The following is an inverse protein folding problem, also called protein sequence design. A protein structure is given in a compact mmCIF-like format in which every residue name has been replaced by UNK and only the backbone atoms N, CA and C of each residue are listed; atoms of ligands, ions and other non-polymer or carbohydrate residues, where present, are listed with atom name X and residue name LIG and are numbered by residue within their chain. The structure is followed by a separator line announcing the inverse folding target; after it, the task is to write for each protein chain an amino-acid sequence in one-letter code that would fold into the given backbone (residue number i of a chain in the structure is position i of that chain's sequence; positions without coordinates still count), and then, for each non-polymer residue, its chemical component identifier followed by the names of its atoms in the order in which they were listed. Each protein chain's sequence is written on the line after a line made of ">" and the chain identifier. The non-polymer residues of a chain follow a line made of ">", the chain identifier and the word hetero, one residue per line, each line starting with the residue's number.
data_IF_890475702339
#
_entry.id   IF_890475702339
#
_cell.length_a   1.000
_cell.length_b   1.000
_cell.length_c   1.000
_cell.angle_alpha   90.00
_cell.angle_beta   90.00
_cell.angle_gamma   90.00
#
_symmetry.space_group_name_H-M   'P 1'
#
loop_
_entity.id
_entity.type
_entity.pdbx_description
1 polymer ?
#
# COMPACT_ATOMS: atom_id res chain seq x y z
N UNK A 1 11.31 10.59 -19.09
CA UNK A 1 10.58 9.51 -18.34
C UNK A 1 9.53 10.15 -17.32
N UNK A 2 8.53 9.92 -17.36
CA UNK A 2 7.36 10.12 -15.67
C UNK A 2 7.52 9.46 -15.09
N UNK A 3 7.99 10.83 -14.20
CA UNK A 3 8.22 10.32 -12.71
C UNK A 3 6.57 10.28 -12.01
N UNK A 4 6.42 9.13 -11.46
CA UNK A 4 4.72 8.77 -10.43
C UNK A 4 4.88 10.06 -9.78
N UNK A 5 3.71 10.27 -9.91
CA UNK A 5 3.13 11.30 -9.21
C UNK A 5 2.41 10.90 -7.77
N UNK A 6 2.81 11.29 -6.55
CA UNK A 6 2.23 11.06 -5.54
C UNK A 6 0.80 12.47 -5.00
N UNK A 7 0.05 11.62 -4.51
CA UNK A 7 -1.29 12.99 -4.39
C UNK A 7 -1.31 12.70 -2.55
N UNK A 8 -2.06 13.37 -1.93
CA UNK A 8 -2.79 13.19 -0.51
C UNK A 8 -1.33 12.74 0.76
N UNK A 9 -0.31 12.87 0.15
CA UNK A 9 1.02 13.21 1.47
C UNK A 9 2.15 14.08 0.87
N UNK A 10 2.62 14.22 2.49
CA UNK A 10 2.89 15.83 2.62
C UNK A 10 4.21 15.67 1.36
N UNK A 11 4.09 17.42 0.63
CA UNK A 11 5.33 17.48 -0.67
C UNK A 11 6.67 18.28 0.74
N UNK A 12 6.56 18.52 1.54
CA UNK A 12 7.47 18.81 2.48
C UNK A 12 8.69 17.98 2.68
N UNK A 13 9.70 18.38 1.88
CA UNK A 13 10.90 17.43 1.85
C UNK A 13 12.05 16.97 2.96
N UNK A 14 11.35 17.56 4.46
CA UNK A 14 11.52 16.96 5.59
C UNK A 14 10.74 15.86 6.48
N UNK A 15 9.36 15.57 5.45
CA UNK A 15 8.59 14.94 6.22
C UNK A 15 7.79 13.85 5.00
N UNK A 16 7.46 14.22 3.78
CA UNK A 16 6.97 13.63 2.37
C UNK A 16 8.51 12.39 2.35
N UNK A 17 7.56 11.65 1.39
CA UNK A 17 7.97 10.18 0.78
C UNK A 17 9.89 10.71 0.41
N UNK A 18 10.49 9.91 0.38
CA UNK A 18 12.02 10.24 0.64
C UNK A 18 12.93 9.05 -0.13
N UNK A 19 13.76 9.15 -1.23
CA UNK A 19 14.23 8.49 -1.84
C UNK A 19 15.39 7.09 -1.05
N UNK A 20 14.95 5.86 -1.09
CA UNK A 20 15.01 4.60 -0.27
C UNK A 20 14.20 4.17 1.29
N UNK A 21 13.62 5.05 1.43
CA UNK A 21 12.69 4.82 2.93
C UNK A 21 11.44 4.58 1.97
N UNK A 22 10.99 5.74 0.86
CA UNK A 22 10.36 5.20 0.02
C UNK A 22 8.40 5.22 0.68
N UNK A 23 7.73 3.91 -0.10
CA UNK A 23 6.40 3.99 -0.31
C UNK A 23 6.26 3.44 1.13
N UNK A 24 6.95 2.56 1.78
CA UNK A 24 7.39 2.36 3.29
C UNK A 24 6.91 3.22 4.50
N UNK A 25 7.74 4.44 4.33
CA UNK A 25 7.67 5.48 5.27
C UNK A 25 7.45 6.67 5.02
N UNK A 26 6.33 7.38 5.43
CA UNK A 26 5.77 8.96 4.62
C UNK A 26 4.54 9.24 5.87
N UNK A 27 4.72 10.90 5.70
CA UNK A 27 3.77 11.37 6.50
C UNK A 27 1.97 11.43 5.52
N UNK A 28 1.30 12.10 5.93
CA UNK A 28 0.22 12.21 5.12
C UNK A 28 0.07 14.00 5.36
N UNK A 29 -0.60 14.53 4.61
CA UNK A 29 -0.81 16.10 4.93
C UNK A 29 -1.64 16.39 6.03
N UNK A 30 -2.43 15.43 7.13
CA UNK A 30 -2.68 15.98 8.11
C UNK A 30 -1.75 16.12 9.41
N UNK A 31 -0.59 15.29 9.02
CA UNK A 31 1.00 15.21 9.67
C UNK A 31 0.81 13.94 10.43
N UNK A 32 0.12 12.95 10.21
CA UNK A 32 0.46 11.42 10.59
C UNK A 32 1.41 11.06 9.81
N UNK A 33 2.11 10.08 11.02
CA UNK A 33 3.33 9.83 10.49
C UNK A 33 3.21 8.07 10.39
N UNK A 34 3.09 7.66 9.15
CA UNK A 34 3.02 6.38 8.61
C UNK A 34 4.01 5.11 8.20
N UNK A 35 4.41 4.08 9.25
CA UNK A 35 5.31 3.14 9.07
C UNK A 35 4.66 2.12 8.42
N UNK A 36 5.02 1.23 7.17
CA UNK A 36 4.23 0.25 6.48
C UNK A 36 4.26 -1.16 7.11
N UNK A 37 5.74 -1.12 8.10
CA UNK A 37 5.82 -2.12 8.95
C UNK A 37 5.29 -2.43 9.99
N UNK A 38 4.44 -1.31 10.46
CA UNK A 38 3.23 -1.62 11.95
C UNK A 38 2.32 -1.65 11.17
N UNK A 39 1.51 -1.90 10.15
CA UNK A 39 0.95 -2.67 9.57
C UNK A 39 0.46 -4.10 9.01
N UNK A 40 -0.48 -4.47 8.78
CA UNK A 40 -0.79 -5.72 8.14
C UNK A 40 -1.23 -5.54 6.98
N UNK A 41 -0.91 -6.19 5.66
CA UNK A 41 -1.77 -5.98 4.09
C UNK A 41 -2.92 -6.85 4.62
N UNK A 42 -3.81 -6.31 3.75
CA UNK A 42 -4.78 -7.11 4.32
C UNK A 42 -5.76 -6.96 3.00
N UNK A 43 -5.79 -6.08 1.81
CA UNK A 43 -6.28 -6.79 0.87
C UNK A 43 -5.70 -5.82 -0.70
N UNK A 44 -5.68 -6.27 -2.15
CA UNK A 44 -5.20 -5.91 -3.09
C UNK A 44 -6.32 -6.16 -4.03
N UNK A 45 -6.61 -5.06 -4.66
CA UNK A 45 -7.92 -5.29 -5.94
C UNK A 45 -7.29 -4.32 -7.03
N UNK A 46 -7.03 -5.45 -8.30
CA UNK A 46 -6.67 -4.62 -9.61
C UNK A 46 -7.90 -4.67 -10.34
N UNK A 47 -8.22 -3.81 -11.14
CA UNK A 47 -9.31 -3.20 -12.08
C UNK A 47 -8.38 -3.28 -13.32
N UNK A 48 -8.36 -4.15 -14.41
CA UNK A 48 -7.90 -4.10 -15.45
C UNK A 48 -8.31 -2.43 -16.68
N UNK A 49 -9.15 -2.18 -15.96
CA UNK A 49 -9.52 -0.94 -17.01
C UNK A 49 -9.17 -0.12 -17.79
N UNK A 50 -9.77 0.88 -17.91
CA UNK A 50 -9.04 2.12 -18.37
C UNK A 50 -9.13 3.67 -17.82
N UNK A 51 -8.25 3.65 -17.23
CA UNK A 51 -7.06 3.36 -17.08
C UNK A 51 -6.99 2.03 -16.18
N UNK A 52 -6.16 1.35 -16.15
CA UNK A 52 -6.05 0.25 -15.12
C UNK A 52 -5.89 0.96 -13.58
N UNK A 53 -6.40 0.22 -12.82
CA UNK A 53 -5.93 0.61 -11.01
C UNK A 53 -5.72 -0.70 -10.44
N UNK A 54 -4.80 -0.55 -9.47
CA UNK A 54 -4.77 -1.32 -8.48
C UNK A 54 -4.78 -0.47 -7.11
N UNK A 55 -5.34 -1.39 -6.16
CA UNK A 55 -5.58 -0.69 -4.76
C UNK A 55 -4.79 -1.51 -3.58
N UNK A 56 -4.20 -0.83 -2.73
CA UNK A 56 -3.72 -1.50 -1.75
C UNK A 56 -4.27 -1.18 -0.89
N UNK A 57 -4.40 -2.34 0.57
CA UNK A 57 -5.15 -1.79 1.54
C UNK A 57 -3.74 -2.53 2.65
N UNK A 58 -3.46 -1.74 3.89
CA UNK A 58 -3.18 -2.09 4.75
C UNK A 58 -3.81 -1.71 6.18
N UNK A 59 -4.03 -2.56 7.55
CA UNK A 59 -3.98 -2.36 8.36
C UNK A 59 -3.39 -2.23 9.77
N UNK A 60 -3.36 -1.19 10.51
CA UNK A 60 -2.86 -0.95 11.81
C UNK A 60 -3.44 -1.82 12.80
N UNK A 61 -2.83 -2.70 13.88
CA UNK A 61 -3.44 -3.07 15.18
C UNK A 61 -3.50 -1.85 15.95
N UNK A 62 -4.90 -2.04 16.39
CA UNK A 62 -5.56 -1.17 17.13
C UNK A 62 -4.49 -0.54 18.46
N UNK A 63 -4.00 -1.70 18.78
CA UNK A 63 -3.23 -1.94 20.11
C UNK A 63 -1.87 -1.27 19.66
N UNK A 64 -1.12 -1.23 18.62
CA UNK A 64 0.09 -0.59 18.56
C UNK A 64 0.23 0.62 17.32
N UNK A 65 -1.17 1.25 17.08
CA UNK A 65 -1.31 2.26 16.17
C UNK A 65 -1.08 3.59 17.32
N UNK A 66 -0.33 4.43 16.55
CA UNK A 66 -0.04 6.01 17.26
C UNK A 66 -1.44 6.46 17.79
N UNK A 67 -1.04 7.10 18.78
CA UNK A 67 -2.85 7.81 19.04
C UNK A 67 -3.71 8.85 18.00
N UNK A 68 -2.62 9.42 17.21
CA UNK A 68 -3.34 10.14 16.50
C UNK A 68 -3.57 9.19 14.74
N UNK A 69 -3.55 7.97 15.04
CA UNK A 69 -4.10 7.09 13.88
C UNK A 69 -5.18 5.66 14.99
N UNK A 70 -4.83 6.13 15.59
CA UNK A 70 -5.85 5.66 16.37
C UNK A 70 -7.71 5.74 15.95
N UNK A 71 -7.68 6.84 15.30
CA UNK A 71 -9.15 7.06 14.61
C UNK A 71 -9.04 6.01 13.09
N UNK A 72 -7.71 5.57 12.53
CA UNK A 72 -7.40 5.55 11.18
C UNK A 72 -6.65 4.31 10.79
N UNK A 73 -7.17 3.33 11.55
CA UNK A 73 -6.60 2.03 11.26
C UNK A 73 -5.88 1.15 9.93
N UNK A 74 -6.69 2.58 8.87
CA UNK A 74 -6.19 1.51 7.63
C UNK A 74 -5.50 2.40 6.36
N UNK A 75 -4.73 2.53 5.92
CA UNK A 75 -4.17 2.94 5.17
C UNK A 75 -4.15 2.11 3.86
N UNK A 76 -4.63 2.62 2.47
CA UNK A 76 -4.85 2.78 1.15
C UNK A 76 -3.80 3.50 0.60
N UNK A 77 -3.55 2.65 -0.54
CA UNK A 77 -2.70 2.93 -1.75
C UNK A 77 -3.25 3.09 -3.09
N UNK A 78 -3.86 4.14 -3.54
CA UNK A 78 -4.21 4.44 -5.16
C UNK A 78 -3.56 4.09 -6.21
N UNK A 79 -3.11 3.10 -7.18
CA UNK A 79 -2.44 3.23 -8.11
C UNK A 79 -3.04 3.28 -9.72
N UNK A 80 -2.89 4.31 -10.40
CA UNK A 80 -3.58 4.90 -11.54
C UNK A 80 -1.98 4.73 -13.16
N UNK A 81 -3.33 3.50 -13.59
CA UNK A 81 -2.61 3.63 -15.08
C UNK A 81 -1.09 2.28 -14.90
N UNK A 82 -1.90 1.58 -14.25
CA UNK A 82 -0.87 0.21 -13.42
C UNK A 82 -0.29 -0.46 -14.86
N UNK A 83 0.77 -0.99 -14.94
CA UNK A 83 1.43 -2.02 -16.02
C UNK A 83 2.09 -2.95 -14.77
N UNK A 84 1.65 -3.73 -14.84
CA UNK A 84 1.88 -5.37 -13.46
C UNK A 84 3.37 -5.66 -14.82
N UNK A 85 4.59 -5.66 -13.83
CA UNK A 85 5.68 -6.52 -14.35
C UNK A 85 5.88 -8.16 -13.98
N UNK A 86 5.72 -7.98 -12.78
CA UNK A 86 6.27 -9.57 -11.75
C UNK A 86 4.90 -9.86 -10.80
N UNK A 87 4.41 -11.12 -10.57
CA UNK A 87 3.41 -11.06 -9.40
C UNK A 87 3.68 -12.42 -9.80
N UNK A 88 4.68 -12.68 -8.16
CA UNK A 88 4.75 -13.71 -7.49
C UNK A 88 4.08 -14.24 -6.21
N UNK A 89 3.07 -15.70 -6.43
CA UNK A 89 2.67 -15.53 -5.35
C UNK A 89 3.20 -16.80 -4.81
N UNK A 90 3.42 -17.08 -3.48
CA UNK A 90 3.21 -18.31 -2.92
C UNK A 90 5.11 -18.48 -2.96
N UNK A 91 6.11 -17.66 -2.64
CA UNK A 91 7.76 -17.95 -2.19
C UNK A 91 7.90 -19.49 -2.09
N UNK A 92 7.02 -20.25 -1.38
CA UNK A 92 7.25 -21.45 -1.44
C UNK A 92 6.47 -22.96 -1.70
N UNK A 93 5.77 -22.62 -2.85
CA UNK A 93 5.29 -23.92 -3.67
C UNK A 93 3.45 -24.52 -3.61
N UNK A 94 2.93 -23.14 -2.55
CA UNK A 94 1.58 -24.13 -2.32
C UNK A 94 0.53 -22.80 -3.34
N UNK A 95 -0.83 -23.77 -4.06
CA UNK A 95 -1.63 -23.22 -4.90
C UNK A 95 -2.32 -21.73 -4.34
N UNK A 96 -3.11 -21.40 -5.73
CA UNK A 96 -3.38 -19.61 -5.78
C UNK A 96 -5.37 -20.10 -4.90
N UNK A 97 -5.37 -19.04 -4.33
CA UNK A 97 -6.94 -18.97 -4.26
C UNK A 97 -6.96 -17.50 -4.91
N UNK A 98 -8.14 -17.76 -5.38
CA UNK A 98 -8.95 -16.89 -6.10
C UNK A 98 -10.21 -16.50 -6.23
N UNK A 99 -10.47 -14.94 -6.06
CA UNK A 99 -11.75 -14.08 -6.01
C UNK A 99 -12.29 -13.50 -5.05
N UNK A 100 -11.78 -13.59 -4.16
CA UNK A 100 -11.59 -12.51 -2.92
C UNK A 100 -10.62 -12.83 -2.26
N UNK A 101 -9.87 -11.24 -1.89
CA UNK A 101 -8.54 -11.36 -1.74
C UNK A 101 -8.56 -11.11 -0.01
N UNK A 102 -9.00 -12.23 0.86
CA UNK A 102 -8.21 -12.44 2.10
C UNK A 102 -7.34 -13.38 1.88
N UNK A 103 -6.11 -12.36 0.92
CA UNK A 103 -4.62 -12.67 1.28
C UNK A 103 -4.48 -12.85 2.71
N UNK A 104 -3.96 -14.12 3.13
CA UNK A 104 -3.86 -14.41 4.52
C UNK A 104 -2.93 -12.87 4.76
N UNK A 105 -3.32 -12.35 6.20
CA UNK A 105 -3.17 -10.87 6.32
C UNK A 105 -1.56 -10.90 6.54
N UNK A 106 -0.65 -10.56 6.22
CA UNK A 106 0.72 -10.85 6.15
C UNK A 106 1.73 -8.94 6.56
N UNK A 107 2.45 -9.26 7.56
CA UNK A 107 3.44 -8.73 8.02
C UNK A 107 4.21 -8.02 6.45
N UNK A 108 4.29 -6.83 6.33
CA UNK A 108 5.04 -5.82 5.10
C UNK A 108 6.02 -5.66 5.33
N UNK A 109 7.10 -6.88 4.51
CA UNK A 109 8.64 -7.05 5.09
C UNK A 109 9.43 -5.66 4.10
N UNK A 110 8.62 -5.41 3.22
CA UNK A 110 9.12 -4.69 2.01
C UNK A 110 7.87 -3.33 1.52
N UNK A 111 8.06 -2.37 1.21
CA UNK A 111 7.22 -1.30 0.51
C UNK A 111 8.26 -0.73 -0.34
N UNK A 112 9.22 -0.65 -1.48
CA UNK A 112 9.51 -0.06 -1.76
C UNK A 112 9.81 0.58 -3.34
N UNK A 113 10.13 1.90 -3.48
CA UNK A 113 10.09 2.65 -4.75
C UNK A 113 11.57 3.07 -5.15
N UNK A 114 12.07 2.77 -6.08
CA UNK A 114 13.26 3.22 -6.93
C UNK A 114 13.36 5.16 -7.14
N UNK A 115 12.70 5.82 -6.87
CA UNK A 115 12.71 7.14 -7.21
C UNK A 115 11.81 7.44 -8.22
N UNK A 116 11.12 6.37 -8.99
CA UNK A 116 10.62 7.12 -10.80
C UNK A 116 9.15 6.16 -10.92
N UNK A 117 9.24 5.25 -11.77
CA UNK A 117 7.82 4.62 -11.42
C UNK A 117 7.81 2.72 -11.18
N UNK A 118 9.17 2.22 -10.04
CA UNK A 118 8.64 1.15 -10.08
C UNK A 118 8.37 0.52 -8.74
N UNK A 119 7.39 0.46 -8.07
CA UNK A 119 7.43 0.02 -6.84
C UNK A 119 7.12 -1.41 -6.84
N UNK A 120 7.63 -1.75 -5.76
CA UNK A 120 8.44 -3.12 -5.02
C UNK A 120 7.50 -3.52 -3.80
N UNK A 121 6.38 -4.24 -3.88
CA UNK A 121 5.52 -5.00 -2.59
C UNK A 121 6.12 -6.15 -1.98
N UNK A 122 6.90 -6.44 -1.02
CA UNK A 122 7.18 -8.01 -0.71
C UNK A 122 6.33 -8.01 0.77
N UNK A 123 5.53 -8.99 0.91
CA UNK A 123 5.07 -9.79 1.96
C UNK A 123 5.14 -10.84 1.66
N UNK A 124 5.02 -11.70 2.81
CA UNK A 124 5.28 -13.31 3.18
C UNK A 124 4.92 -13.71 1.97
N UNK A 125 3.54 -13.60 1.46
CA UNK A 125 2.99 -14.48 0.48
C UNK A 125 3.33 -13.92 -1.02
N UNK A 126 3.20 -12.61 -0.95
CA UNK A 126 3.73 -12.14 -2.19
C UNK A 126 5.23 -11.12 -2.68
N UNK A 127 5.01 -11.36 -4.18
CA UNK A 127 6.12 -10.26 -4.19
C UNK A 127 5.39 -9.90 -5.51
N UNK A 128 4.96 -8.43 -5.44
CA UNK A 128 4.25 -7.08 -6.90
C UNK A 128 5.54 -6.56 -7.10
N UNK A 129 5.73 -6.33 -8.19
CA UNK A 129 6.43 -5.08 -8.85
C UNK A 129 5.80 -4.91 -10.35
N UNK A 130 5.45 -3.62 -10.06
CA UNK A 130 4.39 -2.77 -11.07
C UNK A 130 5.43 -1.48 -11.40
N UNK A 131 4.33 -0.64 -12.36
CA UNK A 131 4.61 0.56 -12.81
C UNK A 131 3.62 1.45 -12.76
N UNK A 132 3.07 2.76 -12.19
CA UNK A 132 1.75 3.52 -11.67
C UNK A 132 2.59 5.01 -12.45
N UNK A 133 1.55 5.78 -13.05
CA UNK A 133 1.88 7.14 -13.36
C UNK A 133 1.31 7.61 -11.84
N UNK A 134 0.27 7.28 -11.18
CA UNK A 134 0.27 8.23 -10.33
C UNK A 134 -0.30 7.39 -9.15
N UNK A 135 -0.39 7.75 -7.57
CA UNK A 135 -0.65 7.29 -6.56
C UNK A 135 -1.12 8.29 -5.46
N UNK A 136 -2.21 7.94 -5.55
CA UNK A 136 -2.76 8.59 -3.64
C UNK A 136 -2.91 7.46 -2.73
N UNK A 137 -2.48 8.08 -1.71
CA UNK A 137 -2.39 7.62 -0.28
C UNK A 137 -3.11 8.10 0.36
N UNK A 138 -4.51 7.65 1.12
CA UNK A 138 -4.96 7.68 2.25
C UNK A 138 -4.91 7.37 3.45
N UNK A 139 -5.40 7.47 4.53
CA UNK A 139 -5.48 6.97 5.76
C UNK A 139 -7.67 7.12 6.10
N UNK A 140 -8.03 6.23 6.85
CA UNK A 140 -9.21 6.38 6.95
C UNK A 140 -9.61 5.27 7.94
N UNK A 141 -10.54 5.65 8.73
CA UNK A 141 -11.68 4.87 9.98
C UNK A 141 -11.59 2.98 9.12
N UNK A 142 -11.57 2.30 10.43
CA UNK A 142 -12.03 0.85 9.25
C UNK A 142 -13.95 1.19 9.00
N UNK A 143 -14.39 0.65 8.49
CA UNK A 143 -15.96 1.24 9.01
C UNK A 143 -16.35 -0.24 9.48
N UNK A 144 -16.85 0.13 10.81
CA UNK A 144 -17.34 -0.60 11.60
C UNK A 144 -18.50 -1.66 10.51
N UNK A 145 -18.07 -2.75 10.19
CA UNK A 145 -19.41 -3.67 9.78
C UNK A 145 -20.19 -3.70 10.92
N UNK A 146 -21.53 -3.03 10.84
CA UNK A 146 -22.62 -3.05 11.90
C UNK A 146 -23.41 -4.63 11.86
N UNK A 147 -23.06 -5.20 12.69
CA UNK A 147 -23.47 -6.35 12.81
C UNK A 147 -24.87 -6.62 12.63
N UNK A 148 -25.55 -7.84 11.10
CA UNK A 148 -26.50 -7.65 10.76
C UNK A 148 -27.76 -8.72 11.88
#
# INVERSE_FOLDING_TARGET
>A
MSVTEFTDVTTDKDRGVTPRTGLYEFWTDEGAHVYLHDTDFSYLTYQPGRPPMLELEFVHDPWWAPPELATMPVVVFRFEDVRIIEWCENQEGHDCVTARPDAPPGQVDCFDWDGNDLPVLDIFTLRLTFRASRVAVAVRTKQNEEPS
#
